data_IF_034130271457
#
_entry.id   IF_034130271457
#
_cell.length_a   1.000
_cell.length_b   1.000
_cell.length_c   1.000
_cell.angle_alpha   90.00
_cell.angle_beta   90.00
_cell.angle_gamma   90.00
#
_symmetry.space_group_name_H-M   'P 1'
#
loop_
_entity.id
_entity.type
_entity.pdbx_description
1 polymer ?
#
# COMPACT_ATOMS: atom_id res chain seq x y z
N UNK A 1 -13.05 23.39 12.87
CA UNK A 1 -11.89 24.25 12.91
C UNK A 1 -10.88 23.05 12.92
N UNK A 2 -9.60 23.38 11.84
CA UNK A 2 -9.11 22.54 11.42
C UNK A 2 -7.84 22.28 12.74
N UNK A 3 -7.73 21.36 13.61
CA UNK A 3 -6.96 20.74 14.34
C UNK A 3 -5.43 21.96 14.10
N UNK A 4 -4.34 22.21 14.31
CA UNK A 4 -3.42 22.68 13.89
C UNK A 4 -2.20 21.45 14.03
N UNK A 5 -1.72 21.55 12.89
CA UNK A 5 -1.07 20.25 12.63
C UNK A 5 0.24 20.49 13.51
N UNK A 6 0.93 18.99 14.03
CA UNK A 6 2.01 18.80 15.10
C UNK A 6 3.22 19.25 13.92
N UNK A 7 4.03 19.61 14.57
CA UNK A 7 5.58 20.06 13.84
C UNK A 7 6.00 18.35 13.43
N UNK A 8 5.95 17.55 14.13
CA UNK A 8 6.14 16.13 13.98
C UNK A 8 5.28 15.75 12.66
N UNK A 9 3.74 16.02 12.62
CA UNK A 9 2.97 15.85 11.16
C UNK A 9 3.80 16.04 10.22
N UNK A 10 4.07 17.64 10.38
CA UNK A 10 4.91 18.39 9.08
C UNK A 10 6.31 17.52 8.46
N UNK A 11 6.76 17.54 9.34
CA UNK A 11 8.24 16.54 9.07
C UNK A 11 7.51 15.07 8.24
N UNK A 12 7.13 14.87 8.83
CA UNK A 12 6.25 13.23 8.25
C UNK A 12 6.01 13.77 6.71
N UNK A 13 5.05 14.48 7.06
CA UNK A 13 4.79 14.98 5.41
C UNK A 13 5.81 15.17 4.56
N UNK A 14 6.69 15.93 4.68
CA UNK A 14 7.60 16.54 3.87
C UNK A 14 8.81 15.37 3.87
N UNK A 15 8.72 14.59 4.38
CA UNK A 15 9.57 13.11 4.30
C UNK A 15 9.10 11.85 3.37
N UNK A 16 7.48 11.97 3.44
CA UNK A 16 6.69 11.35 2.71
C UNK A 16 7.42 11.75 1.46
N UNK A 17 6.94 12.93 1.14
CA UNK A 17 6.66 13.21 -0.65
C UNK A 17 8.44 13.54 -1.15
N UNK A 18 9.00 14.21 -0.17
CA UNK A 18 10.82 13.59 -0.79
C UNK A 18 10.79 12.23 -1.09
N UNK A 19 10.58 11.26 -0.15
CA UNK A 19 11.08 9.98 -0.07
C UNK A 19 10.61 8.89 -1.75
N UNK A 20 9.10 9.70 -1.60
CA UNK A 20 8.32 9.37 -2.82
C UNK A 20 8.48 10.01 -4.17
N UNK A 21 9.23 10.55 -3.92
CA UNK A 21 9.52 11.54 -5.20
C UNK A 21 10.89 11.00 -5.88
N UNK A 22 12.04 10.79 -4.82
CA UNK A 22 13.62 10.93 -5.20
C UNK A 22 13.90 9.67 -3.81
N UNK A 23 13.01 8.96 -3.43
CA UNK A 23 13.83 7.85 -2.46
C UNK A 23 14.51 8.13 -1.55
N UNK A 24 14.80 7.02 0.08
CA UNK A 24 15.79 7.78 0.65
C UNK A 24 16.69 7.97 0.59
N UNK A 25 17.85 7.68 -0.16
CA UNK A 25 19.16 8.08 -0.57
C UNK A 25 19.28 9.39 -0.93
N UNK A 26 18.23 10.00 -2.14
CA UNK A 26 17.97 11.32 -1.88
C UNK A 26 17.68 12.22 -1.15
N UNK A 27 17.01 11.95 -0.13
CA UNK A 27 16.20 12.45 1.26
C UNK A 27 17.36 12.90 2.37
N UNK A 28 17.98 14.06 1.88
CA UNK A 28 18.24 14.62 3.55
C UNK A 28 17.70 15.00 4.52
N UNK A 29 18.40 14.87 5.79
CA UNK A 29 17.45 15.19 6.76
C UNK A 29 17.41 17.18 6.94
N UNK A 30 19.04 17.70 6.44
CA UNK A 30 18.62 19.10 6.52
C UNK A 30 17.69 19.83 5.56
N UNK A 31 17.58 18.88 4.10
CA UNK A 31 16.36 19.69 3.57
C UNK A 31 15.06 19.19 4.25
N UNK A 32 14.60 18.36 5.25
CA UNK A 32 13.60 18.34 5.64
C UNK A 32 13.35 18.97 6.54
N UNK A 33 14.42 19.71 7.51
CA UNK A 33 14.60 20.94 8.33
C UNK A 33 14.00 22.07 7.71
N UNK A 34 14.72 22.24 6.36
CA UNK A 34 14.58 23.61 5.82
C UNK A 34 13.33 23.48 5.08
N UNK A 35 13.00 22.46 4.99
CA UNK A 35 11.37 22.55 4.49
C UNK A 35 10.44 22.66 5.16
N UNK A 36 10.64 22.15 6.87
CA UNK A 36 9.46 22.18 7.70
C UNK A 36 9.36 23.50 8.33
N UNK A 37 10.76 24.69 7.89
CA UNK A 37 11.05 25.64 8.64
C UNK A 37 11.25 25.33 9.95
N UNK A 38 12.13 24.51 10.81
CA UNK A 38 12.15 24.39 11.76
C UNK A 38 13.87 24.37 12.17
N UNK A 39 14.33 24.09 13.73
CA UNK A 39 15.81 24.44 14.16
C UNK A 39 16.28 22.75 13.73
N UNK A 40 17.55 22.40 13.75
CA UNK A 40 18.17 20.99 13.58
C UNK A 40 17.84 20.74 14.98
N UNK A 41 17.67 21.16 16.67
CA UNK A 41 17.43 20.95 17.72
C UNK A 41 15.74 20.67 17.60
N UNK A 42 15.31 20.98 17.11
CA UNK A 42 13.20 20.84 16.86
C UNK A 42 13.72 19.87 16.17
N UNK A 43 13.93 19.69 14.82
CA UNK A 43 13.70 18.23 14.32
C UNK A 43 14.47 16.97 15.41
N UNK A 44 15.44 17.02 15.99
CA UNK A 44 15.92 16.03 17.00
C UNK A 44 15.23 15.86 18.03
N UNK A 45 14.28 16.72 18.27
CA UNK A 45 13.34 16.55 19.18
C UNK A 45 12.37 15.13 18.83
N UNK A 46 12.08 15.33 18.00
CA UNK A 46 10.69 14.26 17.37
C UNK A 46 11.90 12.62 16.71
N UNK A 47 13.06 13.04 15.92
CA UNK A 47 13.37 11.96 15.53
C UNK A 47 14.78 11.63 15.83
N UNK A 48 15.63 11.12 16.55
CA UNK A 48 16.93 11.00 16.69
C UNK A 48 17.79 10.86 15.49
N UNK A 49 17.69 10.27 14.63
CA UNK A 49 18.21 9.41 13.25
C UNK A 49 17.16 9.41 12.47
N UNK A 50 17.65 9.31 10.89
CA UNK A 50 16.84 9.07 10.05
C UNK A 50 16.16 7.39 10.18
N UNK A 51 16.68 6.39 10.69
CA UNK A 51 16.04 5.42 11.24
C UNK A 51 14.87 5.07 12.27
N UNK A 52 14.76 6.32 12.91
CA UNK A 52 13.51 6.86 13.60
C UNK A 52 12.47 7.15 12.76
N UNK A 53 13.01 8.10 12.29
CA UNK A 53 12.14 8.78 11.06
C UNK A 53 11.54 7.84 9.89
N UNK A 54 12.78 6.87 9.20
CA UNK A 54 11.81 6.30 8.63
C UNK A 54 10.72 5.29 8.98
N UNK A 55 11.48 4.58 10.33
CA UNK A 55 10.08 3.81 10.87
C UNK A 55 8.57 4.42 11.19
N UNK A 56 8.39 5.89 12.12
CA UNK A 56 7.84 6.13 12.15
C UNK A 56 6.74 7.18 10.35
N UNK A 57 7.79 7.11 9.54
CA UNK A 57 7.16 7.07 8.18
C UNK A 57 6.55 6.07 7.80
N UNK A 58 6.81 4.69 7.73
CA UNK A 58 6.45 3.68 7.40
C UNK A 58 5.00 3.06 8.03
N UNK A 59 5.36 3.28 9.46
CA UNK A 59 4.26 2.70 10.41
C UNK A 59 3.35 3.77 9.88
N UNK A 60 3.27 5.01 9.66
CA UNK A 60 2.04 6.03 9.11
C UNK A 60 1.27 5.80 8.29
N UNK A 61 2.43 5.05 7.14
CA UNK A 61 1.99 4.82 5.87
C UNK A 61 1.06 3.66 6.11
N UNK A 62 1.86 2.52 6.33
CA UNK A 62 1.11 1.39 6.90
C UNK A 62 -0.64 1.21 7.42
N UNK A 63 0.00 2.32 8.38
CA UNK A 63 -2.24 2.59 9.37
C UNK A 63 -2.98 3.31 8.37
N UNK A 64 -2.48 3.89 7.68
CA UNK A 64 -3.00 4.22 6.43
C UNK A 64 -3.57 3.61 5.37
N UNK A 65 -3.08 3.06 4.87
CA UNK A 65 -3.15 2.22 3.87
C UNK A 65 -4.02 1.03 4.35
N UNK A 66 -3.85 0.32 5.13
CA UNK A 66 -4.95 -0.65 5.96
C UNK A 66 -6.22 -0.21 6.43
N UNK A 67 -6.04 1.10 6.54
CA UNK A 67 -7.35 2.07 7.29
C UNK A 67 -8.36 1.97 5.82
N UNK A 68 -7.43 2.25 4.79
CA UNK A 68 -8.22 2.37 3.46
C UNK A 68 -8.82 1.17 2.72
N UNK A 69 -8.04 0.00 2.91
CA UNK A 69 -8.30 -1.28 2.47
C UNK A 69 -9.55 -1.81 3.43
N UNK A 70 -9.18 -1.69 4.33
CA UNK A 70 -10.77 -2.30 5.36
C UNK A 70 -11.80 -1.36 5.33
N UNK A 71 -11.95 0.32 4.97
CA UNK A 71 -13.02 0.50 4.30
C UNK A 71 -13.48 0.09 3.07
N UNK A 72 -12.94 -0.01 2.28
CA UNK A 72 -13.06 -0.77 0.69
C UNK A 72 -13.42 -2.03 0.67
N UNK A 73 -12.83 -3.17 1.50
CA UNK A 73 -13.31 -4.38 1.51
C UNK A 73 -14.57 -4.72 2.90
N UNK A 74 -14.82 -3.72 3.74
CA UNK A 74 -15.70 -3.53 4.94
C UNK A 74 -17.46 -3.21 4.30
N UNK A 75 -16.65 -1.95 3.23
CA UNK A 75 -18.45 -1.48 2.74
C UNK A 75 -18.76 -2.79 1.65
N UNK A 76 -18.04 -3.12 0.99
CA UNK A 76 -18.01 -4.50 -0.23
C UNK A 76 -19.00 -5.51 0.81
N UNK A 77 -17.99 -5.83 1.99
CA UNK A 77 -19.09 -6.62 2.42
C UNK A 77 -20.18 -6.62 2.94
N UNK A 78 -20.66 -5.31 3.32
CA UNK A 78 -21.93 -5.10 3.48
C UNK A 78 -22.48 -4.78 2.33
N UNK A 79 -22.48 -4.63 1.15
CA UNK A 79 -23.45 -4.68 -0.01
C UNK A 79 -23.69 -5.93 -0.45
N UNK A 80 -23.04 -6.94 -0.23
CA UNK A 80 -23.09 -8.84 -0.50
C UNK A 80 -22.91 -9.61 0.88
N UNK A 81 -23.47 -10.66 0.74
CA UNK A 81 -22.96 -11.84 1.96
C UNK A 81 -22.37 -12.78 0.71
N UNK A 82 -22.14 -13.11 -0.02
CA UNK A 82 -21.39 -13.86 -0.86
C UNK A 82 -20.41 -13.15 -0.61
N UNK A 83 -18.99 -14.13 -0.50
CA UNK A 83 -17.58 -13.71 0.16
C UNK A 83 -17.04 -13.68 -1.56
N UNK A 84 -17.61 -14.13 -2.98
CA UNK A 84 -16.84 -13.70 -4.17
C UNK A 84 -16.98 -12.53 -4.18
N UNK A 85 -18.87 -12.25 -4.53
CA UNK A 85 -19.15 -11.12 -4.98
C UNK A 85 -18.35 -9.75 -4.29
N UNK A 86 -18.66 -10.18 -3.00
CA UNK A 86 -18.05 -8.64 -2.08
C UNK A 86 -16.50 -8.79 -2.59
N UNK A 87 -16.08 -9.58 -2.39
CA UNK A 87 -14.42 -9.60 -2.70
C UNK A 87 -14.34 -9.00 -4.20
N UNK A 88 -15.00 -8.96 -5.54
CA UNK A 88 -15.20 -8.93 -6.68
C UNK A 88 -15.69 -7.60 -6.63
N UNK A 89 -16.71 -6.66 -5.44
CA UNK A 89 -16.88 -5.70 -5.43
C UNK A 89 -15.82 -5.08 -5.06
N UNK A 90 -15.08 -5.34 -3.54
CA UNK A 90 -13.81 -4.56 -3.28
C UNK A 90 -12.81 -4.31 -4.46
N UNK A 91 -12.38 -4.90 -4.93
CA UNK A 91 -11.35 -4.70 -6.12
C UNK A 91 -11.66 -3.74 -6.94
N UNK A 92 -13.40 -3.69 -7.38
CA UNK A 92 -13.79 -2.47 -8.40
C UNK A 92 -13.65 -1.11 -7.37
N UNK A 93 -14.21 -1.28 -6.14
CA UNK A 93 -13.68 -0.01 -5.35
C UNK A 93 -12.59 0.42 -5.45
N UNK A 94 -11.63 -0.49 -5.26
CA UNK A 94 -10.34 -0.29 -4.71
C UNK A 94 -9.93 0.13 -6.36
N UNK A 95 -10.26 0.11 -7.47
CA UNK A 95 -9.85 0.26 -8.89
C UNK A 95 -10.31 1.47 -8.93
N UNK A 96 -11.91 2.03 -8.53
CA UNK A 96 -12.36 3.62 -8.58
C UNK A 96 -11.51 4.24 -7.50
N UNK A 97 -10.76 4.00 -6.36
CA UNK A 97 -10.32 4.56 -5.79
C UNK A 97 -8.69 5.05 -6.55
N UNK A 98 -8.16 4.22 -6.99
CA UNK A 98 -6.84 4.15 -7.66
C UNK A 98 -7.60 5.43 -9.04
N UNK A 99 -7.99 5.20 -9.76
CA UNK A 99 -8.57 6.37 -10.80
C UNK A 99 -8.78 7.76 -10.74
N UNK A 100 -9.09 7.57 -9.15
CA UNK A 100 -9.80 9.29 -8.68
C UNK A 100 -9.10 9.85 -7.77
N UNK A 101 -7.28 9.04 -8.28
CA UNK A 101 -6.48 9.66 -7.05
C UNK A 101 -5.58 10.58 -8.34
N UNK A 102 -5.51 12.12 -7.65
CA UNK A 102 -5.50 12.88 -8.39
C UNK A 102 -3.31 13.03 -8.86
N UNK A 103 -3.03 12.70 -10.22
CA UNK A 103 -1.95 12.65 -10.47
C UNK A 103 -1.36 10.76 -10.38
N UNK A 104 -2.25 10.44 -10.17
CA UNK A 104 -1.98 8.54 -9.93
C UNK A 104 -1.72 8.71 -8.63
N UNK A 105 -1.16 7.26 -8.45
CA UNK A 105 -0.36 6.76 -6.72
C UNK A 105 0.99 7.15 -7.06
N UNK A 106 1.62 7.98 -5.91
CA UNK A 106 2.59 8.49 -5.78
C UNK A 106 3.65 7.79 -6.19
N UNK A 107 3.52 6.51 -5.50
CA UNK A 107 4.71 5.36 -5.41
C UNK A 107 4.26 4.74 -3.72
N UNK A 108 5.15 3.33 -3.93
CA UNK A 108 5.03 2.96 -2.82
C UNK A 108 6.21 3.13 -1.39
N UNK A 109 5.81 3.11 -0.19
CA UNK A 109 6.73 3.16 0.48
C UNK A 109 7.44 1.76 1.10
N UNK A 110 6.36 0.85 1.29
CA UNK A 110 7.18 -0.51 1.31
C UNK A 110 7.56 -0.99 0.19
N UNK A 111 7.77 -1.05 -1.35
CA UNK A 111 8.50 -0.99 -2.39
C UNK A 111 9.47 -0.21 -2.20
N UNK A 112 9.76 1.08 -1.70
CA UNK A 112 10.87 2.51 -2.03
C UNK A 112 12.15 1.92 -0.70
N UNK A 113 11.16 0.80 0.76
CA UNK A 113 11.89 0.46 1.56
C UNK A 113 12.79 -0.54 1.26
N UNK A 114 12.16 -1.71 0.51
CA UNK A 114 12.71 -2.88 -0.29
C UNK A 114 13.70 -2.84 -0.80
N UNK A 115 13.61 -1.58 -2.04
CA UNK A 115 14.98 -1.56 -2.95
C UNK A 115 16.23 -0.61 -1.77
N UNK A 116 15.53 0.13 -1.08
CA UNK A 116 16.97 1.06 -0.42
C UNK A 116 17.31 -0.42 1.22
N UNK A 117 16.79 -1.25 1.07
CA UNK A 117 17.12 -2.10 2.39
C UNK A 117 18.80 -1.68 3.35
N UNK A 118 19.51 -1.62 2.57
CA UNK A 118 20.98 -1.94 3.20
C UNK A 118 21.65 -0.25 3.53
N UNK A 119 20.19 0.59 3.70
CA UNK A 119 20.15 2.12 4.41
C UNK A 119 19.48 1.57 5.89
N UNK A 120 18.50 0.91 6.39
CA UNK A 120 18.14 0.76 7.37
C UNK A 120 18.83 0.16 8.24
N UNK A 121 18.32 0.09 9.04
CA UNK A 121 17.98 -0.80 10.42
C UNK A 121 17.27 -2.06 10.88
N UNK A 122 17.67 -3.30 11.30
CA UNK A 122 17.17 -4.24 11.24
C UNK A 122 15.28 -4.22 11.96
N UNK A 123 15.23 -3.24 12.32
CA UNK A 123 13.61 -2.79 12.67
C UNK A 123 13.01 -2.46 11.69
N UNK A 124 13.79 -1.17 10.83
CA UNK A 124 12.78 -1.04 10.06
C UNK A 124 12.55 -1.84 8.26
N UNK A 125 13.51 -2.85 8.57
CA UNK A 125 13.23 -4.00 7.66
C UNK A 125 12.60 -5.19 8.48
N UNK A 126 12.41 -5.15 9.27
CA UNK A 126 11.33 -6.45 9.76
C UNK A 126 9.97 -5.53 10.01
N UNK A 127 9.76 -3.99 10.24
CA UNK A 127 8.16 -3.67 9.55
C UNK A 127 8.14 -3.55 8.69
N UNK A 128 8.84 -3.39 7.48
CA UNK A 128 8.68 -3.43 6.16
C UNK A 128 8.59 -4.92 5.84
N UNK A 129 8.97 -6.14 6.30
CA UNK A 129 8.83 -7.28 5.97
C UNK A 129 7.26 -7.46 6.64
N UNK A 130 7.01 -7.02 7.67
CA UNK A 130 5.83 -7.45 8.35
C UNK A 130 4.52 -6.62 7.13
N UNK A 131 4.89 -5.69 6.94
CA UNK A 131 3.81 -5.50 5.88
C UNK A 131 3.42 -5.90 4.70
N UNK A 132 4.70 -6.31 4.65
CA UNK A 132 3.96 -7.50 3.12
C UNK A 132 2.99 -9.02 3.44
N UNK A 133 3.76 -9.23 4.50
CA UNK A 133 3.16 -10.22 5.52
C UNK A 133 2.21 -10.18 6.06
N UNK A 134 1.59 -9.07 6.34
CA UNK A 134 0.07 -8.44 6.54
C UNK A 134 -0.77 -8.22 5.45
N UNK A 135 -0.32 -8.21 4.21
CA UNK A 135 -1.23 -8.20 3.19
C UNK A 135 -1.32 -9.32 2.43
N UNK A 136 -0.61 -10.53 2.58
CA UNK A 136 -0.49 -11.73 2.20
C UNK A 136 -1.50 -12.46 2.96
N UNK A 137 -1.61 -12.72 4.78
CA UNK A 137 -2.32 -12.71 5.31
C UNK A 137 -3.92 -12.37 5.35
N UNK A 138 -4.32 -11.18 5.05
CA UNK A 138 -5.57 -10.25 4.66
C UNK A 138 -5.96 -11.12 3.37
N UNK A 139 -5.56 -11.26 2.06
CA UNK A 139 -5.90 -11.86 1.31
C UNK A 139 -5.77 -13.36 0.92
N UNK A 140 -5.10 -14.28 1.69
CA UNK A 140 -5.27 -15.05 1.82
C UNK A 140 -6.45 -16.14 2.46
N UNK A 141 -6.56 -14.77 3.60
CA UNK A 141 -7.69 -14.93 5.03
C UNK A 141 -8.73 -14.96 3.39
N UNK A 142 -9.04 -14.31 2.92
CA UNK A 142 -10.62 -13.51 2.43
C UNK A 142 -10.65 -15.14 0.59
N UNK A 143 -9.65 -15.21 0.44
CA UNK A 143 -9.17 -16.54 -0.59
C UNK A 143 -9.55 -17.69 -0.36
N UNK A 144 -9.72 -17.71 1.04
CA UNK A 144 -10.13 -18.99 1.83
C UNK A 144 -11.57 -19.17 1.78
N UNK A 145 -11.98 -17.82 2.49
CA UNK A 145 -13.68 -18.04 2.17
C UNK A 145 -14.27 -18.52 0.96
N UNK A 146 -13.68 -17.35 0.30
CA UNK A 146 -14.12 -18.57 -1.42
C UNK A 146 -13.93 -19.73 -1.69
N UNK A 147 -13.07 -19.87 -1.07
CA UNK A 147 -12.40 -21.80 -1.88
C UNK A 147 -13.46 -22.21 -0.60
N UNK A 148 -13.81 -22.25 0.24
CA UNK A 148 -14.98 -22.92 0.92
C UNK A 148 -16.11 -23.11 0.17
N UNK A 149 -16.72 -22.15 -0.58
CA UNK A 149 -17.71 -21.97 -1.06
C UNK A 149 -17.47 -22.27 -2.82
N UNK A 150 -16.47 -22.32 -3.42
CA UNK A 150 -16.32 -22.15 -4.83
C UNK A 150 -14.68 -22.61 -4.63
N UNK A 151 -14.96 -24.08 -4.82
CA UNK A 151 -13.40 -24.49 -4.83
C UNK A 151 -12.58 -23.71 -6.42
N UNK A 152 -11.59 -23.73 -6.50
CA UNK A 152 -10.55 -22.99 -7.69
C UNK A 152 -10.57 -24.04 -8.47
N UNK A 153 -10.99 -23.09 -9.94
CA UNK A 153 -10.80 -24.00 -11.12
C UNK A 153 -9.63 -24.67 -11.63
N UNK A 154 -8.69 -23.88 -11.06
CA UNK A 154 -6.99 -24.45 -11.30
C UNK A 154 -6.54 -24.72 -10.36
N UNK A 155 -5.71 -25.93 -10.38
CA UNK A 155 -4.25 -26.34 -9.19
C UNK A 155 -3.56 -24.69 -8.94
N UNK A 156 -3.97 -24.37 -7.97
CA UNK A 156 -3.38 -22.80 -7.33
C UNK A 156 -2.88 -23.09 -5.31
N UNK A 157 -2.10 -22.99 -5.71
CA UNK A 157 -1.79 -22.68 -4.22
C UNK A 157 -2.15 -20.95 -3.74
N UNK A 158 -3.33 -20.75 -3.02
CA UNK A 158 -3.61 -19.58 -2.31
C UNK A 158 -3.35 -18.72 -2.40
N UNK A 159 -2.36 -19.30 -1.31
CA UNK A 159 -0.39 -18.23 -0.43
C UNK A 159 -0.53 -17.19 -1.81
N UNK A 160 0.04 -18.34 -3.14
CA UNK A 160 0.73 -17.59 -4.06
C UNK A 160 -0.25 -16.59 -5.22
N UNK A 161 -1.48 -17.24 -4.93
CA UNK A 161 -2.67 -16.22 -5.19
C UNK A 161 -2.67 -14.89 -4.58
N UNK A 162 -2.50 -15.25 -3.40
CA UNK A 162 -2.58 -13.78 -2.47
C UNK A 162 -1.25 -12.66 -2.54
N UNK A 163 0.09 -13.56 -2.51
CA UNK A 163 1.15 -12.98 -3.38
C UNK A 163 0.98 -12.10 -4.42
N UNK A 164 0.30 -12.84 -5.84
CA UNK A 164 -0.20 -12.31 -7.05
C UNK A 164 -0.93 -10.82 -6.80
N UNK A 165 -1.82 -11.12 -5.95
CA UNK A 165 -2.59 -9.80 -5.36
C UNK A 165 -1.73 -8.04 -5.47
N UNK A 166 -0.80 -8.31 -4.30
CA UNK A 166 0.19 -7.54 -3.84
C UNK A 166 1.23 -7.23 -4.93
N UNK A 167 1.68 -8.55 -5.44
CA UNK A 167 2.43 -7.98 -6.82
C UNK A 167 1.79 -7.27 -7.85
N UNK A 168 0.70 -8.00 -8.23
CA UNK A 168 -0.24 -6.84 -9.34
C UNK A 168 -0.18 -4.83 -9.00
N UNK A 169 -0.69 -4.72 -7.77
CA UNK A 169 -1.06 -3.87 -7.48
C UNK A 169 0.56 -3.00 -7.56
N UNK A 170 1.16 -3.64 -6.82
CA UNK A 170 2.64 -2.66 -6.93
C UNK A 170 3.16 -2.61 -8.17
N UNK A 171 3.05 -3.92 -9.04
CA UNK A 171 3.71 -3.99 -10.93
C UNK A 171 2.71 -2.73 -11.26
N UNK A 172 1.82 -2.49 -11.19
CA UNK A 172 0.56 -1.72 -11.62
C UNK A 172 1.03 -0.23 -11.18
N UNK A 173 1.49 -0.07 -9.91
CA UNK A 173 2.22 1.35 -9.50
C UNK A 173 3.28 1.47 -10.03
N UNK A 174 4.40 1.01 -10.59
CA UNK A 174 5.83 0.75 -11.35
C UNK A 174 5.49 1.10 -12.81
N UNK A 175 4.24 0.60 -13.36
CA UNK A 175 4.49 0.66 -14.70
C UNK A 175 3.12 1.84 -15.08
N UNK A 176 2.33 2.31 -14.09
CA UNK A 176 2.27 3.80 -14.43
C UNK A 176 3.08 5.04 -14.79
N UNK A 177 3.80 5.09 -13.30
CA UNK A 177 4.57 5.86 -13.04
C UNK A 177 6.02 5.92 -13.87
N UNK A 178 6.52 4.43 -14.64
CA UNK A 178 7.37 4.75 -15.50
C UNK A 178 7.12 4.45 -16.99
N UNK A 179 5.95 4.61 -17.78
CA UNK A 179 5.05 5.28 -18.66
C UNK A 179 4.34 6.73 -18.69
N UNK A 180 4.29 6.96 -17.63
CA UNK A 180 3.01 8.26 -17.15
C UNK A 180 1.77 8.51 -17.44
N UNK A 181 0.81 7.04 -17.50
CA UNK A 181 -0.45 6.76 -17.57
C UNK A 181 -0.83 6.40 -16.37
N UNK A 182 -1.35 7.50 -15.42
CA UNK A 182 -2.36 6.73 -14.39
C UNK A 182 -3.49 5.68 -14.49
N UNK A 183 -3.82 5.82 -15.34
CA UNK A 183 -5.01 4.46 -15.40
C UNK A 183 -4.67 3.56 -15.52
N UNK A 184 -2.98 2.72 -15.91
CA UNK A 184 -2.61 1.44 -15.97
C UNK A 184 -2.55 0.54 -14.88
N UNK A 185 -2.48 1.24 -13.53
CA UNK A 185 -2.75 0.62 -12.26
C UNK A 185 -4.26 0.53 -11.81
N UNK A 186 -5.24 1.04 -12.02
CA UNK A 186 -6.85 0.64 -11.91
C UNK A 186 -7.08 -0.39 -12.63
N UNK A 187 -6.62 -0.25 -14.56
CA UNK A 187 -6.34 -1.48 -15.18
C UNK A 187 -5.88 -2.78 -14.65
N UNK A 188 -4.80 -2.91 -14.23
CA UNK A 188 -4.50 -4.10 -13.87
C UNK A 188 -5.09 -4.29 -12.29
N UNK A 189 -5.86 -3.86 -11.87
CA UNK A 189 -6.81 -4.15 -10.44
C UNK A 189 -8.02 -4.65 -10.83
N UNK A 190 -8.59 -4.14 -12.53
CA UNK A 190 -9.85 -4.41 -12.53
C UNK A 190 -9.28 -5.96 -13.81
N UNK A 191 -8.40 -6.22 -13.94
CA UNK A 191 -7.82 -7.13 -14.78
C UNK A 191 -7.67 -8.54 -13.95
N UNK A 192 -6.98 -8.14 -12.78
CA UNK A 192 -7.05 -8.79 -11.69
C UNK A 192 -8.29 -9.39 -10.79
N UNK A 193 -9.52 -8.27 -10.58
CA UNK A 193 -10.58 -9.14 -10.65
C UNK A 193 -11.23 -9.82 -11.55
N UNK A 194 -10.74 -10.11 -13.08
CA UNK A 194 -11.31 -10.90 -14.08
C UNK A 194 -10.53 -12.17 -13.42
N UNK A 195 -9.15 -11.82 -13.37
CA UNK A 195 -8.51 -13.34 -13.24
C UNK A 195 -9.54 -13.91 -11.43
N UNK A 196 -9.48 -13.22 -10.57
CA UNK A 196 -10.10 -14.00 -9.90
C UNK A 196 -11.78 -14.34 -9.71
N UNK A 197 -12.64 -13.68 -10.23
CA UNK A 197 -13.95 -14.00 -10.98
C UNK A 197 -13.53 -15.48 -12.16
N UNK A 198 -12.92 -15.61 -12.65
CA UNK A 198 -12.49 -16.81 -13.79
C UNK A 198 -12.20 -18.00 -12.69
N UNK A 199 -11.71 -17.65 -11.53
CA UNK A 199 -10.73 -18.56 -11.18
C UNK A 199 -11.65 -19.09 -9.97
N UNK A 200 -12.38 -18.59 -9.50
CA UNK A 200 -13.73 -19.23 -8.59
C UNK A 200 -14.77 -19.19 -9.38
N UNK A 201 -15.48 -19.15 -10.61
CA UNK A 201 -16.56 -19.03 -11.27
C UNK A 201 -16.94 -20.71 -11.11
N UNK A 202 -18.58 -20.97 -10.81
CA UNK A 202 -19.04 -22.20 -11.27
C UNK A 202 -18.23 -22.74 -11.95
N UNK A 203 -17.70 -24.25 -12.19
CA UNK A 203 -18.18 -24.63 -13.55
C UNK A 203 -20.06 -25.23 -13.80
N UNK A 204 -19.17 -25.15 -15.24
CA UNK A 204 -20.91 -24.89 -15.98
C UNK A 204 -21.26 -26.28 -16.03
#
# INVERSE_FOLDING_TARGET
MAKAQSKRELILDIAEASVLSKGFGGTSIDEIISAADITKSGFFYHFRDKNQLARALLQRYLDTENAILDDIFDRARDLHGDPLHSFLIGLKLFAELMEDLPNGHPGCLVATVAYSERMFDQEVRDLNRQAILTWRERFLGVLKEIAAIYPPRDDVDLMTVADMITGTVEGGIVLSRAVGETAVLPQQIVLLRSYIRLLFSPAL
#
